data_IF_948982388713
#
_entry.id   IF_948982388713
#
_cell.length_a   1.000
_cell.length_b   1.000
_cell.length_c   1.000
_cell.angle_alpha   90.00
_cell.angle_beta   90.00
_cell.angle_gamma   90.00
#
_symmetry.space_group_name_H-M   'P 1'
#
loop_
_entity.id
_entity.type
_entity.pdbx_description
1 polymer ?
#
# COMPACT_ATOMS: atom_id res chain seq x y z
N UNK A 1 -9.23 0.32 -3.52
CA UNK A 1 -9.70 -0.71 -5.08
C UNK A 1 -8.60 -0.37 -6.68
N UNK A 2 -8.24 -1.12 -7.26
CA UNK A 2 -7.84 -1.11 -8.47
C UNK A 2 -8.35 -0.24 -9.61
N UNK A 3 -9.88 -0.41 -9.09
CA UNK A 3 -10.65 0.39 -9.73
C UNK A 3 -10.23 1.98 -9.74
N UNK A 4 -10.23 2.17 -8.21
CA UNK A 4 -9.75 4.08 -8.24
C UNK A 4 -8.69 4.24 -8.64
N UNK A 5 -7.98 3.43 -8.81
CA UNK A 5 -6.57 3.28 -9.79
C UNK A 5 -6.69 4.23 -11.02
N UNK A 6 -7.24 3.03 -11.80
CA UNK A 6 -7.75 3.45 -13.03
C UNK A 6 -7.96 4.97 -12.78
N UNK A 7 -9.23 4.88 -12.33
CA UNK A 7 -10.12 5.77 -12.20
C UNK A 7 -9.19 7.83 -12.36
N UNK A 8 -8.33 7.46 -10.86
CA UNK A 8 -6.86 8.14 -10.35
C UNK A 8 -6.39 8.88 -11.68
N UNK A 9 -5.95 7.73 -12.42
CA UNK A 9 -4.75 7.61 -13.61
C UNK A 9 -5.97 8.07 -14.48
N UNK A 10 -6.54 7.46 -15.10
CA UNK A 10 -7.14 7.76 -16.55
C UNK A 10 -7.96 9.27 -16.34
N UNK A 11 -8.40 9.72 -15.46
CA UNK A 11 -8.86 11.44 -15.27
C UNK A 11 -7.41 12.03 -15.20
N UNK A 12 -6.80 12.54 -14.65
CA UNK A 12 -5.77 12.77 -14.51
C UNK A 12 -4.35 12.63 -15.16
N UNK A 13 -4.35 11.53 -15.90
CA UNK A 13 -3.26 10.97 -16.67
C UNK A 13 -2.12 11.99 -17.22
N UNK A 14 -2.65 13.62 -18.26
CA UNK A 14 -1.68 14.46 -18.59
C UNK A 14 -1.33 14.88 -17.45
N UNK A 15 -1.45 15.41 -16.21
CA UNK A 15 -1.62 15.89 -15.12
C UNK A 15 -0.26 15.80 -14.55
N UNK A 16 -0.68 13.74 -14.15
CA UNK A 16 0.24 13.36 -13.88
C UNK A 16 1.87 13.21 -14.36
N UNK A 17 1.77 12.93 -15.57
CA UNK A 17 2.95 12.77 -16.66
C UNK A 17 3.60 13.93 -16.34
N UNK A 18 2.98 14.85 -16.29
CA UNK A 18 3.69 16.87 -16.21
C UNK A 18 4.46 17.04 -14.84
N UNK A 19 3.89 16.60 -14.07
CA UNK A 19 4.19 16.83 -12.57
C UNK A 19 5.62 15.59 -12.36
N UNK A 20 5.66 14.65 -13.55
CA UNK A 20 6.27 13.38 -13.39
C UNK A 20 7.41 13.55 -13.78
N UNK A 21 7.12 14.22 -14.90
CA UNK A 21 8.58 14.82 -15.68
C UNK A 21 8.98 16.05 -14.83
N UNK A 22 8.52 17.19 -14.51
CA UNK A 22 8.80 17.81 -13.42
C UNK A 22 10.11 17.49 -12.48
N UNK A 23 9.01 16.70 -11.65
CA UNK A 23 9.90 16.59 -10.38
C UNK A 23 10.98 15.32 -10.94
N UNK A 24 11.05 14.37 -11.79
CA UNK A 24 12.15 13.94 -12.05
C UNK A 24 13.33 14.32 -12.82
N UNK A 25 12.95 15.42 -13.23
CA UNK A 25 14.19 16.27 -13.90
C UNK A 25 14.73 17.42 -12.68
N UNK A 26 13.74 17.42 -11.94
CA UNK A 26 14.60 18.04 -10.34
C UNK A 26 15.65 17.05 -9.83
N UNK A 27 16.80 17.55 -10.12
CA UNK A 27 18.74 17.30 -9.48
C UNK A 27 18.49 17.27 -7.84
N UNK A 28 17.47 17.45 -6.99
CA UNK A 28 17.48 17.80 -5.93
C UNK A 28 16.41 16.38 -5.23
N UNK A 29 15.53 15.88 -6.36
CA UNK A 29 14.58 15.52 -5.68
C UNK A 29 15.89 14.17 -5.85
N UNK A 30 15.73 14.14 -7.00
CA UNK A 30 16.91 12.89 -8.02
C UNK A 30 17.54 12.67 -6.54
N UNK A 31 18.59 13.27 -6.26
CA UNK A 31 19.49 12.65 -4.64
C UNK A 31 18.53 12.30 -3.39
N UNK A 32 17.46 13.10 -3.48
CA UNK A 32 16.98 12.56 -1.94
C UNK A 32 16.14 11.16 -2.10
N UNK A 33 15.88 11.19 -3.40
CA UNK A 33 15.00 9.81 -3.66
C UNK A 33 16.12 8.45 -3.53
N UNK A 34 17.38 8.26 -4.43
CA UNK A 34 18.39 7.77 -4.14
C UNK A 34 18.82 7.31 -2.97
N UNK A 35 18.69 8.65 -1.82
CA UNK A 35 18.89 8.29 -0.26
C UNK A 35 18.44 7.52 0.65
N UNK A 36 17.19 7.97 -0.11
CA UNK A 36 15.41 7.44 0.75
C UNK A 36 15.37 5.94 0.02
N UNK A 37 15.56 5.58 -1.04
CA UNK A 37 15.63 4.22 -1.73
C UNK A 37 16.58 2.91 -1.32
N UNK A 38 17.82 3.81 -0.71
CA UNK A 38 18.57 2.75 -0.19
C UNK A 38 18.29 2.57 1.23
N UNK A 39 17.56 3.64 2.17
CA UNK A 39 17.31 3.53 2.90
C UNK A 39 15.78 2.72 3.37
N UNK A 40 15.30 2.27 2.09
CA UNK A 40 13.89 1.46 1.85
C UNK A 40 12.87 2.22 2.42
N UNK A 41 13.15 3.66 2.45
CA UNK A 41 12.21 4.95 3.21
C UNK A 41 11.08 5.80 2.18
N UNK A 42 10.62 4.73 1.39
CA UNK A 42 9.41 5.16 0.07
C UNK A 42 8.52 6.42 0.80
N UNK A 43 7.64 6.30 1.86
CA UNK A 43 6.96 7.09 2.53
C UNK A 43 7.53 7.85 2.97
N UNK A 44 8.91 8.66 3.32
CA UNK A 44 9.49 9.64 3.93
C UNK A 44 9.53 10.56 2.80
N UNK A 45 10.22 9.98 1.37
CA UNK A 45 10.44 10.89 0.56
C UNK A 45 9.24 11.25 -0.47
N UNK A 46 8.17 10.66 -0.33
CA UNK A 46 6.89 11.13 -0.92
C UNK A 46 6.24 12.33 0.36
N UNK A 47 6.11 12.13 1.46
CA UNK A 47 6.39 13.39 2.18
C UNK A 47 6.90 14.26 2.26
N UNK A 48 8.07 14.22 1.63
CA UNK A 48 8.95 15.50 1.13
C UNK A 48 8.67 16.61 -0.13
N UNK A 49 8.01 15.58 -0.93
CA UNK A 49 7.37 15.80 -2.54
C UNK A 49 6.52 17.13 -1.98
N UNK A 50 7.04 18.94 -2.37
CA UNK A 50 5.96 19.71 -2.31
C UNK A 50 4.36 19.45 -3.29
N UNK A 51 3.41 20.23 -2.46
CA UNK A 51 1.79 20.47 -3.07
C UNK A 51 1.76 20.67 -4.38
N UNK A 52 3.05 21.08 -5.01
CA UNK A 52 2.90 21.24 -6.58
C UNK A 52 2.83 19.92 -7.32
N UNK A 53 3.11 18.95 -6.98
CA UNK A 53 3.30 17.76 -7.27
C UNK A 53 2.00 16.63 -6.57
N UNK A 54 1.26 17.50 -6.19
CA UNK A 54 -0.24 16.62 -5.30
C UNK A 54 -0.73 15.47 -5.92
N UNK A 55 -0.98 15.29 -7.28
CA UNK A 55 -1.78 14.33 -7.70
C UNK A 55 -0.72 13.12 -7.99
N UNK A 56 0.47 13.45 -8.28
CA UNK A 56 1.23 12.60 -8.39
C UNK A 56 2.10 12.02 -7.38
N UNK A 57 1.94 12.67 -6.21
CA UNK A 57 1.83 12.14 -4.71
C UNK A 57 0.84 11.40 -4.24
N UNK A 58 -0.48 11.63 -4.81
CA UNK A 58 -1.55 11.00 -4.15
C UNK A 58 -1.98 9.58 -5.14
N UNK A 59 -0.84 10.13 -6.26
CA UNK A 59 -0.90 8.57 -6.99
C UNK A 59 0.32 7.10 -6.31
N UNK A 60 1.12 7.83 -5.84
CA UNK A 60 1.87 7.35 -5.69
C UNK A 60 1.88 6.36 -4.37
N UNK A 61 1.13 7.23 -3.07
CA UNK A 61 0.62 6.97 -1.70
C UNK A 61 -0.17 5.76 -2.19
N UNK A 62 -1.24 5.98 -2.94
CA UNK A 62 -2.12 4.68 -3.58
C UNK A 62 -1.27 3.64 -3.94
N UNK A 63 -0.35 3.48 -5.10
CA UNK A 63 0.06 2.31 -4.98
C UNK A 63 1.26 1.92 -3.96
N UNK A 64 1.86 2.31 -2.70
CA UNK A 64 2.42 2.00 -1.79
C UNK A 64 1.41 1.20 -1.16
N UNK A 65 0.20 1.84 -0.77
CA UNK A 65 -1.25 1.48 0.07
C UNK A 65 -1.61 -0.01 -0.29
N UNK A 66 -2.00 0.45 -1.66
CA UNK A 66 -2.63 -1.13 -2.78
C UNK A 66 -1.49 -2.01 -2.28
N UNK A 67 -0.30 -2.27 -2.79
CA UNK A 67 0.71 -3.28 -2.35
C UNK A 67 -0.19 -4.18 -1.30
N UNK A 68 0.47 -2.96 -0.17
CA UNK A 68 0.15 -3.48 1.13
C UNK A 68 -1.07 -4.45 1.94
N UNK A 69 -1.83 -3.59 0.89
CA UNK A 69 -3.57 -4.40 1.54
C UNK A 69 -3.74 -5.80 0.46
N UNK A 70 -2.98 -6.08 -0.58
CA UNK A 70 -3.85 -7.49 -1.21
C UNK A 70 -3.02 -8.43 -0.80
N UNK A 71 -1.60 -7.78 -0.17
CA UNK A 71 -0.59 -9.29 0.39
C UNK A 71 -1.11 -9.70 2.08
N UNK A 72 -1.73 -8.29 2.51
CA UNK A 72 -2.47 -8.39 4.35
C UNK A 72 -3.90 -9.32 3.79
N UNK A 73 -4.17 -8.99 2.79
CA UNK A 73 -5.51 -9.80 2.37
C UNK A 73 -5.57 -10.89 2.08
N UNK A 74 -4.23 -11.33 1.25
CA UNK A 74 -3.75 -12.50 1.01
C UNK A 74 -3.26 -13.48 1.64
N UNK A 75 -2.21 -12.89 3.16
CA UNK A 75 -2.15 -13.49 3.71
C UNK A 75 -3.38 -13.59 5.33
N UNK A 76 -4.41 -12.58 5.48
CA UNK A 76 -5.62 -13.26 6.10
C UNK A 76 -6.63 -14.39 5.75
N UNK A 77 -6.43 -14.59 4.66
CA UNK A 77 -7.49 -15.46 3.68
C UNK A 77 -6.88 -16.38 4.00
N UNK A 78 -5.63 -16.65 3.84
CA UNK A 78 -4.55 -18.25 3.71
C UNK A 78 -4.95 -18.62 5.40
N UNK A 79 -4.36 -17.83 6.28
CA UNK A 79 -4.93 -18.10 7.91
C UNK A 79 -6.33 -18.46 7.97
N UNK A 80 -7.11 -17.47 7.30
CA UNK A 80 -8.28 -18.08 7.42
C UNK A 80 -8.97 -19.47 6.61
N UNK A 81 -8.51 -19.44 5.70
CA UNK A 81 -8.38 -21.13 4.71
C UNK A 81 -7.55 -22.44 6.22
N UNK A 82 -6.35 -21.87 6.59
CA UNK A 82 -5.72 -23.10 7.23
C UNK A 82 -6.80 -23.13 9.17
N UNK A 83 -7.21 -21.76 9.18
CA UNK A 83 -8.01 -22.01 10.08
C UNK A 83 -9.61 -22.84 10.17
N UNK A 84 -9.62 -22.56 9.01
CA UNK A 84 -11.23 -23.34 8.85
C UNK A 84 -11.04 -24.89 9.02
N UNK A 85 -9.62 -25.19 7.56
CA UNK A 85 -9.46 -26.69 7.61
C UNK A 85 -8.92 -27.30 9.18
N UNK A 86 -8.06 -26.69 10.04
CA UNK A 86 -7.59 -27.66 11.34
C UNK A 86 -8.97 -27.76 12.35
N UNK A 87 -9.43 -26.63 12.38
CA UNK A 87 -10.67 -26.62 13.37
C UNK A 87 -12.32 -26.58 12.91
N UNK A 88 -12.51 -27.26 11.64
CA UNK A 88 -13.96 -26.97 10.63
C UNK A 88 -14.87 -27.53 11.40
N UNK A 89 -14.60 -28.74 12.61
CA UNK A 89 -16.27 -29.50 13.41
C UNK A 89 -16.07 -28.72 14.38
N UNK A 90 -15.21 -26.99 15.25
CA UNK A 90 -15.39 -26.54 16.24
C UNK A 90 -15.67 -25.19 15.96
N UNK A 91 -14.97 -24.81 15.35
CA UNK A 91 -15.30 -22.98 14.85
C UNK A 91 -16.92 -22.63 14.30
N UNK A 92 -17.59 -21.89 15.65
CA UNK A 92 -18.45 -20.76 14.77
C UNK A 92 -17.93 -19.97 14.05
N UNK A 93 -18.83 -18.56 13.38
CA UNK A 93 -18.10 -17.71 12.87
C UNK A 93 -17.98 -16.17 13.22
N UNK A 94 -18.59 -16.52 14.74
CA UNK A 94 -17.49 -15.62 15.83
C UNK A 94 -16.58 -16.02 16.50
N UNK A 95 -16.56 -17.43 17.03
CA UNK A 95 -14.37 -17.77 16.86
C UNK A 95 -14.15 -17.57 15.73
N UNK A 96 -14.30 -17.49 14.59
CA UNK A 96 -13.18 -17.50 13.78
C UNK A 96 -13.05 -16.09 13.31
N UNK A 97 -13.73 -15.26 13.63
CA UNK A 97 -13.39 -13.53 13.41
C UNK A 97 -12.05 -13.18 14.41
N UNK A 98 -12.55 -13.79 15.67
CA UNK A 98 -11.60 -13.53 17.00
C UNK A 98 -10.26 -13.71 17.00
N UNK A 99 -10.46 -15.25 15.71
CA UNK A 99 -8.82 -16.06 15.70
C UNK A 99 -8.46 -15.33 14.30
N UNK A 100 -8.57 -15.18 13.64
CA UNK A 100 -8.28 -13.77 12.38
C UNK A 100 -7.98 -12.89 13.24
N UNK A 101 -8.78 -11.82 14.08
CA UNK A 101 -7.77 -10.95 14.68
C UNK A 101 -6.96 -11.00 15.58
N UNK A 102 -6.63 -12.30 15.96
CA UNK A 102 -5.59 -12.55 16.96
C UNK A 102 -4.25 -12.90 15.60
N UNK A 103 -4.54 -13.88 14.90
CA UNK A 103 -3.61 -14.55 13.96
C UNK A 103 -2.98 -13.18 13.23
N UNK A 104 -3.98 -12.11 12.74
CA UNK A 104 -3.60 -11.19 12.03
C UNK A 104 -2.71 -10.15 12.77
N UNK A 105 -2.45 -10.07 13.80
CA UNK A 105 -2.14 -8.67 14.68
C UNK A 105 -0.50 -9.17 14.64
N UNK A 106 0.63 -8.29 15.55
CA UNK A 106 1.73 -8.41 15.73
C UNK A 106 1.95 -8.94 17.21
N UNK A 107 0.89 -9.49 18.12
CA UNK A 107 0.77 -9.78 19.25
C UNK A 107 1.32 -11.13 19.35
N UNK A 108 2.68 -11.59 20.17
CA UNK A 108 3.42 -12.51 20.51
C UNK A 108 2.88 -12.78 22.10
N UNK A 109 2.75 -14.00 22.17
CA UNK A 109 2.62 -14.58 23.63
C UNK A 109 3.08 -14.57 24.52
#
# INVERSE_FOLDING_TARGET
SITQLATLIISDYSKIFDEFIELKNDTNFEAIFKEKREQKEYIEFWNLVPEKYKILQKCAHFLMTMFTSTYLCETSYSKMKYAKNVYRNRLTDSHLDDLLRVACSNYKP
#
